data_IF_450446519099
#
_entry.id   IF_450446519099
#
_cell.length_a   1.000
_cell.length_b   1.000
_cell.length_c   1.000
_cell.angle_alpha   90.00
_cell.angle_beta   90.00
_cell.angle_gamma   90.00
#
_symmetry.space_group_name_H-M   'P 1'
#
loop_
_entity.id
_entity.type
_entity.pdbx_description
1 polymer ?
#
# COMPACT_ATOMS: atom_id res chain seq x y z
N UNK A 1 -11.57 43.45 0.76
CA UNK A 1 -10.20 43.64 1.01
C UNK A 1 -9.66 42.25 1.63
N UNK A 2 -9.04 41.57 1.43
CA UNK A 2 -8.99 40.35 2.66
C UNK A 2 -7.36 40.96 2.48
N UNK A 3 -6.77 41.04 3.83
CA UNK A 3 -5.43 41.24 4.18
C UNK A 3 -5.01 39.40 3.96
N UNK A 4 -4.02 39.72 3.52
CA UNK A 4 -2.82 38.64 3.21
C UNK A 4 -2.44 38.24 4.89
N UNK A 5 -2.42 37.36 5.15
CA UNK A 5 -1.95 36.43 6.39
C UNK A 5 -0.36 36.89 6.09
N UNK A 6 0.62 37.51 7.19
CA UNK A 6 1.93 37.01 7.21
C UNK A 6 2.24 35.89 7.11
N UNK A 7 3.37 35.79 5.77
CA UNK A 7 4.14 34.43 5.99
C UNK A 7 4.88 34.41 6.88
N UNK A 8 5.31 34.96 8.36
CA UNK A 8 5.67 35.30 9.76
C UNK A 8 4.81 34.34 10.41
N UNK A 9 3.40 34.07 9.74
CA UNK A 9 2.51 33.51 10.69
C UNK A 9 2.04 32.01 10.69
N UNK A 10 2.59 31.87 9.60
CA UNK A 10 2.52 30.27 9.09
C UNK A 10 3.73 29.51 10.36
N UNK A 11 3.86 30.26 11.49
CA UNK A 11 4.70 29.75 12.65
C UNK A 11 3.31 28.65 13.93
N UNK A 12 2.92 27.49 13.39
CA UNK A 12 3.24 26.60 13.57
C UNK A 12 2.97 25.16 12.96
N UNK A 13 3.90 25.33 12.07
CA UNK A 13 4.19 23.33 11.75
C UNK A 13 4.38 22.91 13.45
N UNK A 14 3.34 22.11 14.30
CA UNK A 14 3.49 21.21 15.04
C UNK A 14 5.11 21.32 14.74
N UNK A 15 5.96 21.53 15.78
CA UNK A 15 7.62 20.76 15.95
C UNK A 15 7.16 19.21 16.35
N UNK A 16 7.87 18.85 14.83
CA UNK A 16 7.46 17.25 14.81
C UNK A 16 8.05 16.41 16.03
N UNK A 17 7.42 15.73 16.28
CA UNK A 17 7.49 14.91 17.05
C UNK A 17 9.22 14.20 17.34
N UNK A 18 9.62 14.22 18.79
CA UNK A 18 10.73 13.59 18.66
C UNK A 18 11.17 11.79 18.37
N UNK A 19 10.37 11.38 18.29
CA UNK A 19 10.06 10.11 18.17
C UNK A 19 10.02 9.94 16.03
N UNK A 20 9.11 11.13 15.46
CA UNK A 20 9.28 11.21 13.62
C UNK A 20 10.41 11.28 13.51
N UNK A 21 10.94 12.74 14.68
CA UNK A 21 12.36 12.98 14.40
C UNK A 21 13.43 12.02 14.00
N UNK A 22 13.87 10.85 15.23
CA UNK A 22 14.63 10.16 15.42
C UNK A 22 13.99 8.92 14.54
N UNK A 23 13.13 8.68 13.60
CA UNK A 23 13.04 7.89 12.87
C UNK A 23 13.13 8.46 11.60
N UNK A 24 12.90 9.45 10.93
CA UNK A 24 13.45 10.33 9.99
C UNK A 24 15.23 10.25 9.90
N UNK A 25 15.85 10.65 11.11
CA UNK A 25 16.87 10.77 11.26
C UNK A 25 17.95 9.13 11.23
N UNK A 26 16.99 8.30 11.48
CA UNK A 26 17.74 7.09 11.56
C UNK A 26 17.54 6.58 9.70
N UNK A 27 16.32 6.64 9.18
CA UNK A 27 16.08 6.04 7.82
C UNK A 27 17.26 6.88 6.83
N UNK A 28 17.82 8.17 7.27
CA UNK A 28 18.17 9.21 6.28
C UNK A 28 20.08 8.51 7.05
N UNK A 29 20.25 8.16 8.11
CA UNK A 29 21.77 7.64 8.36
C UNK A 29 22.00 6.29 7.81
N UNK A 30 21.09 4.94 7.77
CA UNK A 30 20.58 4.10 6.50
C UNK A 30 20.87 4.46 5.43
N UNK A 31 20.32 4.79 5.16
CA UNK A 31 20.46 5.52 3.43
C UNK A 31 21.79 5.84 2.77
N UNK A 32 22.51 7.06 3.95
CA UNK A 32 23.72 7.27 3.59
C UNK A 32 24.79 5.71 3.59
N UNK A 33 24.70 5.50 4.83
CA UNK A 33 25.80 3.93 5.01
C UNK A 33 25.68 2.96 3.74
N UNK A 34 24.34 2.45 3.87
CA UNK A 34 24.05 1.94 2.17
C UNK A 34 24.77 2.37 0.99
N UNK A 35 24.27 3.43 0.78
CA UNK A 35 24.85 4.09 -0.37
C UNK A 35 26.40 4.37 -0.45
N UNK A 36 27.20 4.52 0.51
CA UNK A 36 28.30 4.33 1.01
C UNK A 36 28.82 3.06 1.08
N UNK A 37 28.03 2.32 1.02
CA UNK A 37 28.82 0.79 1.14
C UNK A 37 28.87 0.35 -0.37
N UNK A 38 27.84 1.24 -1.11
CA UNK A 38 27.35 0.65 -2.51
C UNK A 38 28.35 1.69 -3.45
N UNK A 39 28.73 2.52 -2.80
CA UNK A 39 30.45 3.15 -3.44
C UNK A 39 31.41 2.43 -3.76
N UNK A 40 31.72 2.15 -2.04
CA UNK A 40 32.67 1.63 -2.15
C UNK A 40 33.12 0.13 -2.99
N UNK A 41 31.90 -0.80 -3.03
CA UNK A 41 31.70 -1.97 -3.45
C UNK A 41 32.06 -1.37 -5.43
N UNK A 42 31.03 -0.33 -5.78
CA UNK A 42 31.40 -0.01 -6.91
C UNK A 42 33.19 0.43 -7.41
N UNK A 43 33.68 0.83 -5.83
CA UNK A 43 35.31 1.27 -6.70
C UNK A 43 36.18 0.11 -6.39
N UNK A 44 35.61 -1.00 -5.87
CA UNK A 44 36.92 -2.01 -5.95
C UNK A 44 36.67 -3.09 -6.74
N UNK A 45 34.77 -2.94 -7.74
CA UNK A 45 34.67 -3.76 -8.82
C UNK A 45 35.54 -2.80 -9.97
N UNK A 46 35.63 -1.77 -10.12
CA UNK A 46 36.38 -0.74 -10.85
C UNK A 46 37.75 -1.36 -10.73
N UNK A 47 38.19 -1.30 -9.61
CA UNK A 47 39.91 -1.66 -9.55
C UNK A 47 40.07 -3.32 -9.93
N UNK A 48 39.28 -4.28 -9.80
CA UNK A 48 39.76 -5.24 -9.70
C UNK A 48 39.46 -6.55 -11.18
N UNK A 49 38.04 -5.29 -11.92
CA UNK A 49 37.83 -6.19 -13.39
C UNK A 49 38.80 -5.95 -13.91
N UNK A 50 39.91 -5.01 -14.33
CA UNK A 50 40.96 -4.72 -15.20
C UNK A 50 41.29 -6.35 -14.92
N UNK A 51 41.73 -7.27 -13.81
CA UNK A 51 42.53 -7.71 -13.64
C UNK A 51 42.04 -9.04 -14.04
N UNK A 52 40.87 -9.38 -14.80
CA UNK A 52 40.14 -10.75 -14.79
C UNK A 52 39.76 -10.20 -16.89
N UNK A 53 39.98 -9.00 -17.22
CA UNK A 53 39.60 -9.14 -18.49
C UNK A 53 39.69 -9.83 -19.80
N UNK A 54 40.64 -11.00 -19.71
CA UNK A 54 40.43 -11.99 -20.91
C UNK A 54 39.29 -12.50 -21.21
N UNK A 55 38.01 -13.16 -19.85
CA UNK A 55 37.10 -13.43 -20.26
C UNK A 55 35.97 -12.47 -20.41
N UNK A 56 36.28 -11.23 -18.75
CA UNK A 56 34.91 -10.44 -18.95
C UNK A 56 34.20 -9.40 -20.01
N UNK A 57 35.51 -9.47 -20.80
CA UNK A 57 35.04 -8.07 -22.06
C UNK A 57 33.75 -8.59 -22.34
N UNK A 58 33.35 -9.94 -22.67
CA UNK A 58 32.58 -10.36 -23.23
C UNK A 58 31.52 -10.16 -22.79
N UNK A 59 31.28 -9.56 -21.37
CA UNK A 59 29.54 -9.88 -20.81
C UNK A 59 29.25 -8.77 -20.05
N UNK A 60 30.39 -7.29 -19.94
CA UNK A 60 29.70 -6.41 -18.98
C UNK A 60 30.38 -5.37 -19.57
N UNK A 61 29.69 -4.80 -21.05
CA UNK A 61 29.98 -3.04 -21.27
C UNK A 61 29.07 -2.44 -21.05
N UNK A 62 28.55 -2.70 -19.64
CA UNK A 62 27.10 -1.79 -18.63
C UNK A 62 27.05 -2.17 -16.89
N UNK A 63 28.00 -2.69 -15.77
CA UNK A 63 27.93 -2.90 -14.93
C UNK A 63 28.42 -1.48 -14.05
N UNK A 64 27.53 -1.26 -14.05
CA UNK A 64 27.45 0.35 -12.79
C UNK A 64 26.59 -0.40 -11.50
N UNK A 65 26.82 -0.78 -10.73
CA UNK A 65 26.83 -1.27 -9.31
C UNK A 65 25.70 -0.46 -8.68
N UNK A 66 26.27 0.91 -8.48
CA UNK A 66 24.89 2.27 -8.53
C UNK A 66 24.51 2.60 -9.69
N UNK A 67 23.88 2.97 -10.49
CA UNK A 67 23.40 3.95 -11.56
C UNK A 67 22.99 5.50 -10.87
N UNK A 68 24.70 5.86 -11.23
CA UNK A 68 24.84 7.31 -10.96
C UNK A 68 23.92 8.49 -10.84
N UNK A 69 23.35 8.21 -12.54
CA UNK A 69 22.34 8.92 -12.64
C UNK A 69 20.69 8.97 -11.67
N UNK A 70 20.34 7.50 -11.39
CA UNK A 70 19.50 7.65 -10.18
C UNK A 70 19.50 8.28 -9.48
N UNK A 71 20.91 8.08 -8.75
CA UNK A 71 21.31 8.98 -7.33
C UNK A 71 21.24 10.42 -7.96
N UNK A 72 21.77 10.94 -8.77
CA UNK A 72 21.29 12.41 -9.02
C UNK A 72 19.68 12.42 -8.74
N UNK A 73 18.82 11.72 -9.57
CA UNK A 73 17.98 12.03 -9.44
C UNK A 73 17.10 12.20 -8.60
N UNK A 74 18.02 11.72 -7.79
CA UNK A 74 16.30 11.01 -6.31
C UNK A 74 15.61 10.25 -6.82
N UNK A 75 15.65 9.00 -7.83
CA UNK A 75 15.65 7.89 -7.76
C UNK A 75 15.88 7.22 -6.68
N UNK A 76 17.25 6.88 -6.35
CA UNK A 76 17.83 5.81 -5.30
C UNK A 76 16.90 6.41 -4.15
N UNK A 77 17.01 7.40 -3.76
CA UNK A 77 16.60 7.88 -2.30
C UNK A 77 14.96 7.39 -2.35
N UNK A 78 14.27 7.71 -3.60
CA UNK A 78 12.39 7.56 -3.47
C UNK A 78 12.80 5.97 -3.24
N UNK A 79 13.59 5.00 -4.39
CA UNK A 79 13.12 3.36 -3.80
C UNK A 79 14.10 2.80 -2.76
N UNK A 80 14.72 3.54 -1.66
CA UNK A 80 15.33 3.14 -0.86
C UNK A 80 13.76 3.74 0.38
N UNK A 81 12.98 4.89 0.53
CA UNK A 81 11.86 4.86 1.21
C UNK A 81 10.74 4.04 0.68
N UNK A 82 10.77 3.52 -0.68
CA UNK A 82 9.26 3.13 -1.08
C UNK A 82 9.71 1.37 -0.28
N UNK A 83 11.16 0.67 -0.09
CA UNK A 83 11.08 -0.08 0.71
C UNK A 83 11.49 -0.42 2.27
N UNK A 84 11.61 0.95 2.49
CA UNK A 84 11.06 1.55 4.37
C UNK A 84 9.88 0.87 4.65
N UNK A 85 8.78 1.75 3.85
CA UNK A 85 7.52 1.89 3.91
C UNK A 85 6.64 0.78 3.41
N UNK A 86 7.42 -0.05 2.58
CA UNK A 86 6.68 -1.68 2.57
C UNK A 86 7.08 -2.82 3.84
N UNK A 87 7.87 -2.05 3.89
CA UNK A 87 8.92 -2.91 5.16
C UNK A 87 7.96 -2.92 6.57
N UNK A 88 7.22 -1.22 6.66
CA UNK A 88 6.57 -1.09 7.86
C UNK A 88 5.04 -1.49 7.74
N UNK A 89 4.96 -1.34 6.19
CA UNK A 89 3.32 -1.75 5.69
C UNK A 89 3.38 -3.18 6.39
N UNK A 90 4.13 -4.44 6.07
CA UNK A 90 4.45 -5.53 6.09
C UNK A 90 4.11 -6.28 7.85
N UNK A 91 5.06 -5.21 8.07
CA UNK A 91 5.08 -5.64 9.76
C UNK A 91 3.58 -5.11 10.54
N UNK A 92 2.67 -3.99 9.27
CA UNK A 92 1.25 -4.29 10.20
C UNK A 92 0.18 -5.19 9.07
N UNK A 93 0.50 -5.65 8.68
CA UNK A 93 -0.36 -6.66 8.26
C UNK A 93 -0.25 -7.77 8.53
N UNK A 94 1.21 -8.26 9.18
CA UNK A 94 1.72 -9.26 10.12
C UNK A 94 0.46 -8.94 11.38
N UNK A 95 0.51 -7.88 12.20
CA UNK A 95 -0.40 -7.24 13.14
C UNK A 95 -1.99 -7.44 13.03
N UNK A 96 -2.31 -7.12 11.49
CA UNK A 96 -3.27 -7.49 11.50
C UNK A 96 -3.86 -8.63 11.03
N UNK A 97 -3.40 -9.46 10.75
CA UNK A 97 -3.62 -10.84 10.52
C UNK A 97 -3.61 -12.02 11.84
N UNK A 98 -2.65 -11.55 12.49
CA UNK A 98 -2.69 -11.60 14.06
C UNK A 98 -3.75 -11.89 14.74
N UNK A 99 -4.80 -10.32 14.79
CA UNK A 99 -5.98 -9.27 15.21
C UNK A 99 -6.90 -10.48 14.15
N UNK A 100 -7.19 -10.36 13.22
CA UNK A 100 -8.19 -10.66 12.27
C UNK A 100 -8.18 -12.12 11.27
N UNK A 101 -7.10 -12.84 10.86
CA UNK A 101 -6.73 -13.27 10.07
C UNK A 101 -7.21 -15.07 10.51
N UNK A 102 -7.74 -14.89 11.66
CA UNK A 102 -8.85 -16.51 11.69
C UNK A 102 -9.99 -15.95 10.72
N UNK A 103 -10.29 -14.88 10.96
CA UNK A 103 -11.98 -14.50 10.49
C UNK A 103 -11.77 -14.47 9.03
N UNK A 104 -10.65 -13.74 8.59
CA UNK A 104 -10.00 -13.13 6.94
C UNK A 104 -9.10 -12.68 7.11
N UNK A 105 -8.13 -13.21 6.08
CA UNK A 105 -6.21 -13.47 5.98
C UNK A 105 -6.78 -12.07 5.02
N UNK A 106 -5.83 -10.86 5.12
CA UNK A 106 -5.80 -9.89 4.55
C UNK A 106 -4.18 -9.84 3.59
N UNK A 107 -4.27 -10.33 2.28
CA UNK A 107 -3.00 -9.36 1.32
C UNK A 107 -2.53 -8.40 1.35
N UNK A 108 -1.08 -8.24 1.33
CA UNK A 108 -0.54 -6.59 0.68
C UNK A 108 -1.14 -6.02 -0.10
N UNK A 109 -1.43 -6.64 -0.94
CA UNK A 109 -2.43 -6.17 -2.32
C UNK A 109 -3.94 -5.57 -1.88
N UNK A 110 -4.50 -6.40 -1.15
CA UNK A 110 -6.06 -5.86 -0.71
C UNK A 110 -5.52 -4.60 0.64
N UNK A 111 -4.52 -5.02 1.39
CA UNK A 111 -4.21 -4.22 2.19
C UNK A 111 -3.85 -2.59 2.06
N UNK A 112 -3.05 -2.70 0.57
CA UNK A 112 -2.81 -1.28 -0.16
C UNK A 112 -3.98 -0.78 -0.95
N UNK A 113 -5.32 -1.46 -1.14
CA UNK A 113 -6.57 -1.04 -1.60
C UNK A 113 -7.39 -0.68 -0.18
N UNK A 114 -7.27 -0.74 0.75
CA UNK A 114 -7.93 -0.24 1.72
C UNK A 114 -7.38 1.28 2.32
N UNK A 115 -8.42 1.89 2.59
CA UNK A 115 -8.35 4.21 2.37
C UNK A 115 -7.32 4.18 1.44
N UNK A 116 -7.47 3.27 -0.05
CA UNK A 116 -6.70 3.90 -1.29
C UNK A 116 -5.25 4.32 -0.70
N UNK A 117 -4.66 3.16 0.29
CA UNK A 117 -3.43 3.53 1.26
C UNK A 117 -2.57 3.40 -0.25
N UNK A 118 -2.21 2.60 -0.65
CA UNK A 118 -0.68 2.75 -2.09
C UNK A 118 -0.89 4.48 -2.58
N UNK A 119 -1.92 4.65 -3.24
CA UNK A 119 -1.81 5.85 -3.65
C UNK A 119 -1.11 7.18 -3.05
N UNK A 120 -1.93 7.64 -1.18
CA UNK A 120 -1.00 8.19 -0.74
C UNK A 120 -0.07 8.18 -0.06
N UNK A 121 0.15 6.78 0.08
CA UNK A 121 1.76 6.19 0.62
C UNK A 121 3.16 7.29 -0.46
N UNK A 122 2.75 6.84 -1.68
CA UNK A 122 3.42 6.80 -3.11
C UNK A 122 3.74 8.53 -3.22
N UNK A 123 2.53 9.46 -2.51
CA UNK A 123 2.56 10.93 -2.88
C UNK A 123 3.35 11.19 -1.71
N UNK A 124 3.42 10.82 -0.78
CA UNK A 124 4.08 11.27 0.87
C UNK A 124 5.84 10.95 0.24
N UNK A 125 6.31 9.77 -0.65
CA UNK A 125 7.80 9.29 -1.02
C UNK A 125 7.91 10.22 -1.87
N UNK A 126 7.21 10.48 -2.78
CA UNK A 126 7.51 11.24 -4.15
C UNK A 126 7.98 12.85 -4.30
N UNK A 127 7.39 13.33 -2.89
CA UNK A 127 8.32 14.63 -2.67
C UNK A 127 9.64 14.48 -2.74
N UNK A 128 10.40 13.38 -2.03
CA UNK A 128 12.05 13.20 -2.38
C UNK A 128 12.59 13.41 -3.40
N UNK A 129 12.23 12.88 -4.69
CA UNK A 129 12.26 13.38 -6.01
C UNK A 129 11.76 14.46 -6.67
N UNK A 130 10.78 15.43 -6.36
CA UNK A 130 10.55 16.91 -6.59
C UNK A 130 11.68 17.81 -5.90
N UNK A 131 12.13 17.48 -4.67
CA UNK A 131 13.01 18.10 -3.97
C UNK A 131 13.92 18.85 -4.85
N UNK A 132 14.97 18.47 -5.86
CA UNK A 132 15.66 18.87 -6.70
C UNK A 132 15.05 20.09 -7.28
N UNK A 133 13.69 19.59 -7.88
CA UNK A 133 13.19 20.59 -8.59
C UNK A 133 12.84 22.04 -7.49
N UNK A 134 12.59 21.93 -6.71
CA UNK A 134 12.11 22.42 -5.73
C UNK A 134 13.60 23.82 -5.42
N UNK A 135 14.80 22.89 -5.49
CA UNK A 135 16.27 23.73 -5.18
C UNK A 135 16.10 24.57 -6.00
N UNK A 136 15.97 23.64 -7.70
CA UNK A 136 16.53 25.09 -9.04
C UNK A 136 15.41 26.01 -8.98
N UNK A 137 14.04 25.86 -8.45
CA UNK A 137 13.05 26.88 -8.37
C UNK A 137 13.37 28.14 -7.79
N UNK A 138 14.50 27.55 -6.42
CA UNK A 138 14.73 28.32 -5.57
C UNK A 138 15.90 29.15 -5.79
N UNK A 139 16.97 28.63 -6.64
CA UNK A 139 17.93 29.44 -6.13
C UNK A 139 17.57 30.47 -8.06
N UNK A 140 16.99 29.81 -8.64
CA UNK A 140 16.24 30.68 -9.70
C UNK A 140 15.18 31.88 -9.83
N UNK A 141 14.35 31.84 -8.61
CA UNK A 141 13.86 32.97 -8.19
C UNK A 141 14.36 34.08 -7.70
N UNK A 142 13.95 35.22 -7.86
CA UNK A 142 13.76 36.25 -6.93
C UNK A 142 12.72 36.63 -6.04
N UNK A 143 13.16 37.64 -4.32
CA UNK A 143 12.62 37.09 -3.53
C UNK A 143 11.00 37.24 -3.80
N UNK A 144 10.17 37.97 -4.43
CA UNK A 144 9.23 38.65 -4.69
C UNK A 144 8.34 37.57 -5.25
N UNK A 145 9.40 36.63 -6.48
CA UNK A 145 8.34 35.54 -6.70
C UNK A 145 8.84 34.58 -6.33
N UNK A 146 9.60 34.10 -5.00
CA UNK A 146 9.48 32.85 -4.14
C UNK A 146 8.49 33.34 -2.83
N UNK A 147 7.84 34.54 -2.47
CA UNK A 147 6.44 35.33 -1.98
C UNK A 147 5.61 34.52 -3.09
N UNK A 148 5.55 34.72 -3.67
CA UNK A 148 4.20 34.06 -4.87
C UNK A 148 4.24 32.75 -5.14
N UNK A 149 5.07 31.83 -5.31
CA UNK A 149 5.23 30.38 -5.40
C UNK A 149 4.65 30.06 -3.92
N UNK A 150 5.17 30.84 -2.90
CA UNK A 150 4.68 29.92 -1.58
C UNK A 150 3.46 30.52 -1.09
N UNK A 151 3.21 31.20 -1.73
CA UNK A 151 1.64 31.78 -1.31
C UNK A 151 0.53 30.62 -2.41
N UNK A 152 1.54 30.55 -3.70
CA UNK A 152 0.53 29.69 -4.43
C UNK A 152 0.51 28.10 -3.99
N UNK A 153 1.68 27.72 -3.09
CA UNK A 153 2.09 26.40 -2.60
C UNK A 153 0.97 26.52 -1.16
N UNK A 154 0.83 27.05 -0.41
CA UNK A 154 -0.08 27.18 1.02
C UNK A 154 -1.34 27.26 0.48
N UNK A 155 -1.81 28.04 -0.35
CA UNK A 155 -3.40 27.97 -1.28
C UNK A 155 -3.82 26.29 -2.00
N UNK A 156 -2.55 26.06 -2.45
CA UNK A 156 -2.70 24.62 -3.37
C UNK A 156 -3.38 24.96 -4.28
N UNK A 157 -3.16 26.01 -5.04
CA UNK A 157 -3.65 26.65 -5.80
C UNK A 157 -3.00 26.22 -7.51
N UNK A 158 -3.74 25.32 -7.88
CA UNK A 158 -2.80 25.08 -9.32
C UNK A 158 -3.17 25.80 -10.71
N UNK A 159 -4.47 26.53 -10.39
CA UNK A 159 -4.77 27.52 -11.53
C UNK A 159 -3.40 28.92 -11.25
N UNK A 160 -3.17 29.00 -10.11
CA UNK A 160 -2.26 29.77 -10.43
C UNK A 160 -1.02 29.32 -10.43
N UNK A 161 -0.66 27.97 -9.91
CA UNK A 161 0.66 28.22 -10.36
C UNK A 161 0.64 27.77 -12.00
N UNK A 162 -0.38 27.57 -12.58
CA UNK A 162 -0.46 27.05 -14.19
C UNK A 162 -0.25 28.53 -15.16
N UNK A 163 -0.74 29.84 -14.16
CA UNK A 163 -0.59 30.76 -14.84
C UNK A 163 0.91 31.48 -14.21
N UNK A 164 1.75 30.66 -13.38
CA UNK A 164 3.19 31.32 -13.09
C UNK A 164 3.85 30.66 -13.67
N UNK A 165 5.60 31.46 -14.37
CA UNK A 165 6.43 31.47 -15.25
C UNK A 165 7.16 30.24 -14.95
N UNK A 166 6.87 29.10 -13.76
CA UNK A 166 7.58 28.17 -13.18
C UNK A 166 6.75 26.85 -14.05
N UNK A 167 5.76 26.98 -13.98
CA UNK A 167 4.84 26.24 -14.61
C UNK A 167 5.64 25.02 -15.57
N UNK A 168 6.46 25.96 -16.66
CA UNK A 168 7.46 25.45 -17.54
C UNK A 168 8.48 24.66 -17.66
N UNK A 169 8.50 24.64 -16.14
CA UNK A 169 9.45 23.78 -15.84
C UNK A 169 8.79 22.42 -14.66
N UNK A 170 7.46 22.41 -15.09
CA UNK A 170 7.08 21.17 -14.16
C UNK A 170 6.03 20.86 -14.93
N UNK A 171 6.54 19.38 -15.06
CA UNK A 171 4.92 18.29 -16.36
C UNK A 171 4.15 18.78 -15.63
N UNK A 172 2.76 18.55 -16.30
CA UNK A 172 1.09 18.39 -15.72
C UNK A 172 1.08 17.77 -14.89
N UNK A 173 1.52 16.38 -14.97
CA UNK A 173 1.25 15.68 -13.57
C UNK A 173 2.07 15.55 -12.82
N UNK A 174 2.91 16.43 -12.50
CA UNK A 174 4.07 16.76 -11.55
C UNK A 174 3.40 17.76 -10.47
N UNK A 175 2.87 18.64 -10.68
CA UNK A 175 2.35 20.00 -10.42
C UNK A 175 1.82 19.67 -8.47
N UNK A 176 1.32 18.37 -8.52
CA UNK A 176 0.70 18.09 -7.37
C UNK A 176 1.84 17.86 -5.91
N UNK A 177 2.64 17.07 -6.57
CA UNK A 177 3.60 16.52 -5.97
C UNK A 177 4.93 17.81 -5.77
N UNK A 178 4.96 18.92 -6.56
CA UNK A 178 5.70 19.88 -6.78
C UNK A 178 5.49 20.91 -5.78
N UNK A 179 3.93 21.26 -5.63
CA UNK A 179 3.24 21.84 -4.33
C UNK A 179 3.46 21.12 -3.31
N UNK A 180 3.37 20.17 -2.66
CA UNK A 180 3.49 19.75 -1.77
C UNK A 180 4.89 19.81 -1.42
N UNK A 181 6.11 19.31 -2.10
CA UNK A 181 7.38 19.30 -1.73
C UNK A 181 7.95 21.16 -1.50
N UNK A 182 6.73 21.98 -2.19
CA UNK A 182 7.40 23.10 -1.70
C UNK A 182 6.45 23.53 -0.31
N UNK A 183 5.84 23.24 0.24
CA UNK A 183 5.14 23.12 1.26
C UNK A 183 6.07 22.42 2.48
N UNK A 184 6.83 21.24 1.72
CA UNK A 184 7.59 20.88 2.92
C UNK A 184 9.04 21.56 2.91
N UNK A 185 9.27 22.26 1.83
CA UNK A 185 10.52 23.02 2.27
C UNK A 185 10.30 24.66 2.80
N UNK A 186 8.62 25.23 2.79
CA UNK A 186 8.17 26.33 3.39
C UNK A 186 8.29 26.27 5.22
N UNK A 187 7.99 24.88 5.91
CA UNK A 187 7.95 24.54 6.96
C UNK A 187 9.44 24.20 7.41
N UNK A 188 10.28 24.34 6.91
CA UNK A 188 12.00 24.04 7.35
C UNK A 188 11.97 25.43 8.21
N UNK A 189 12.62 25.37 8.94
CA UNK A 189 13.71 26.57 9.35
C UNK A 189 14.19 27.75 8.40
N UNK A 190 14.54 28.63 8.69
CA UNK A 190 15.57 28.93 7.97
C UNK A 190 17.19 28.79 7.91
N UNK A 191 17.81 28.36 9.11
CA UNK A 191 18.88 27.59 9.11
C UNK A 191 19.07 26.25 8.33
N UNK A 192 17.91 25.41 8.44
CA UNK A 192 17.97 24.17 7.80
C UNK A 192 17.40 24.82 5.99
N UNK A 193 16.78 25.74 5.76
CA UNK A 193 16.08 25.91 4.49
C UNK A 193 17.59 26.34 3.66
N UNK A 194 19.10 27.10 4.14
CA UNK A 194 19.32 27.62 3.84
C UNK A 194 20.84 26.36 4.00
N UNK A 195 20.75 25.54 5.03
CA UNK A 195 21.79 24.48 4.53
C UNK A 195 20.94 23.03 3.66
N UNK A 196 20.31 23.35 3.14
CA UNK A 196 19.72 22.27 1.98
C UNK A 196 19.76 23.25 0.87
N UNK A 197 19.91 24.11 0.78
CA UNK A 197 20.49 24.90 -0.77
C UNK A 197 22.17 24.93 -0.97
N UNK A 198 22.86 25.57 0.53
CA UNK A 198 24.05 25.03 0.57
C UNK A 198 24.33 23.41 -0.30
N UNK A 199 23.74 22.38 0.08
CA UNK A 199 24.01 20.78 0.21
C UNK A 199 23.74 20.93 -1.33
N UNK A 200 22.58 21.01 -1.66
CA UNK A 200 21.78 20.95 -3.09
C UNK A 200 23.27 21.84 -4.78
N UNK A 201 24.22 22.72 -3.82
CA UNK A 201 24.72 23.46 -4.77
C UNK A 201 26.00 22.55 -5.13
N UNK A 202 26.32 21.97 -3.92
CA UNK A 202 27.70 20.69 -4.06
C UNK A 202 27.24 19.64 -5.14
N UNK A 203 26.09 19.44 -4.92
CA UNK A 203 25.65 18.25 -5.62
C UNK A 203 25.89 18.57 -7.45
N UNK A 204 25.86 19.17 -7.82
CA UNK A 204 26.30 20.32 -9.36
C UNK A 204 27.59 19.57 -9.51
N UNK A 205 28.47 19.14 -8.99
CA UNK A 205 29.75 18.43 -9.31
C UNK A 205 30.11 17.24 -9.71
N UNK A 206 28.36 16.38 -9.62
CA UNK A 206 28.32 15.01 -9.39
C UNK A 206 28.91 13.95 -8.44
N UNK A 207 29.50 15.16 -7.84
CA UNK A 207 30.07 13.62 -6.85
C UNK A 207 28.71 13.02 -5.79
N UNK A 208 28.82 11.75 -6.10
CA UNK A 208 28.46 10.58 -5.61
C UNK A 208 27.98 10.85 -4.16
N UNK A 209 29.14 10.93 -3.43
CA UNK A 209 28.83 11.47 -1.62
C UNK A 209 28.00 12.64 -1.37
N UNK A 210 28.50 13.93 -1.99
CA UNK A 210 27.73 15.06 -1.76
C UNK A 210 26.52 14.81 -2.27
N UNK A 211 25.65 14.26 -3.30
CA UNK A 211 24.88 13.59 -3.57
C UNK A 211 23.76 12.51 -2.65
N UNK A 212 24.38 11.84 -1.94
CA UNK A 212 24.30 11.10 -1.58
C UNK A 212 23.80 11.83 0.25
N UNK A 213 25.07 13.04 0.64
CA UNK A 213 24.67 13.80 2.00
C UNK A 213 23.62 14.79 1.42
N UNK A 214 22.87 15.32 0.47
CA UNK A 214 22.17 15.87 0.15
C UNK A 214 20.83 15.15 0.17
N UNK A 215 20.41 13.85 0.29
CA UNK A 215 19.25 13.21 0.10
C UNK A 215 19.23 12.53 1.45
N UNK A 216 20.26 12.28 2.24
CA UNK A 216 20.27 12.00 3.45
C UNK A 216 19.39 12.95 4.58
N UNK A 217 20.09 14.72 4.20
CA UNK A 217 19.54 15.64 4.71
C UNK A 217 18.20 15.82 4.21
N UNK A 218 17.52 15.66 2.74
CA UNK A 218 16.22 15.87 2.66
C UNK A 218 15.41 14.74 3.52
N UNK A 219 15.50 13.53 3.25
CA UNK A 219 14.69 12.35 4.02
C UNK A 219 15.02 13.10 5.76
N UNK A 220 15.81 13.20 6.15
CA UNK A 220 15.79 13.73 7.45
C UNK A 220 14.87 15.10 7.46
N UNK A 221 14.64 15.66 6.82
CA UNK A 221 14.08 17.38 7.54
C UNK A 221 12.89 17.34 6.44
N UNK A 222 12.87 16.54 5.00
CA UNK A 222 11.48 17.30 4.34
C UNK A 222 10.55 15.95 4.12
N UNK A 223 10.75 14.30 4.17
CA UNK A 223 10.63 13.21 4.25
C UNK A 223 9.82 12.85 5.89
N UNK A 224 8.10 12.72 5.75
CA UNK A 224 7.77 12.64 7.05
C UNK A 224 7.20 11.58 7.31
N UNK A 225 7.94 10.31 8.29
CA UNK A 225 7.76 9.06 8.43
C UNK A 225 6.42 8.94 9.49
N UNK A 226 5.96 10.02 10.39
CA UNK A 226 4.72 10.07 11.20
C UNK A 226 3.41 10.29 10.07
N UNK A 227 3.58 10.75 8.59
CA UNK A 227 2.27 10.62 8.14
C UNK A 227 2.13 9.25 7.61
N UNK A 228 3.14 8.36 6.87
CA UNK A 228 3.20 7.20 6.77
C UNK A 228 2.71 6.50 7.78
N UNK A 229 3.19 6.76 8.66
CA UNK A 229 2.34 6.09 10.10
C UNK A 229 1.20 6.01 10.30
N UNK A 230 0.33 7.65 10.23
CA UNK A 230 -0.91 7.94 10.20
C UNK A 230 -1.88 6.89 9.16
N UNK A 231 -1.00 7.35 7.91
CA UNK A 231 -1.94 6.65 6.79
C UNK A 231 -2.07 4.73 6.59
N UNK A 232 -1.03 4.36 7.30
CA UNK A 232 -1.07 2.97 8.04
C UNK A 232 -2.22 2.51 9.03
N UNK A 233 -2.43 3.39 9.76
CA UNK A 233 -3.08 3.20 10.98
C UNK A 233 -4.53 3.44 10.66
N UNK A 234 -4.62 4.32 9.41
CA UNK A 234 -6.13 4.50 8.92
C UNK A 234 -6.16 3.25 8.40
N UNK A 235 -5.36 2.70 7.35
CA UNK A 235 -5.65 1.47 6.93
C UNK A 235 -6.48 0.66 7.50
N UNK A 236 -5.12 0.06 8.82
CA UNK A 236 -5.51 -0.52 9.54
C UNK A 236 -6.69 -0.73 10.66
N UNK A 237 -7.23 0.89 11.10
CA UNK A 237 -8.93 0.58 11.49
C UNK A 237 -9.76 0.84 10.33
N UNK A 238 -9.55 0.77 9.01
CA UNK A 238 -10.52 0.75 7.85
C UNK A 238 -10.68 -0.79 7.49
N UNK A 239 -9.47 -1.61 8.04
CA UNK A 239 -9.66 -3.11 7.91
C UNK A 239 -10.74 -4.41 7.89
N UNK A 240 -11.34 -4.00 9.11
CA UNK A 240 -12.90 -4.59 9.31
C UNK A 240 -13.66 -4.04 8.20
N UNK A 241 -13.97 -2.83 7.64
CA UNK A 241 -14.71 -2.30 6.77
C UNK A 241 -14.17 -2.87 5.26
N UNK A 242 -13.44 -3.37 5.49
CA UNK A 242 -12.88 -3.95 4.20
C UNK A 242 -13.34 -5.61 4.04
N UNK A 243 -12.94 -6.17 5.28
CA UNK A 243 -13.42 -7.46 5.81
C UNK A 243 -14.94 -7.72 4.89
N UNK A 244 -15.60 -6.95 5.31
CA UNK A 244 -17.22 -6.84 5.30
C UNK A 244 -17.78 -6.62 4.00
N UNK A 245 -16.90 -5.70 3.27
CA UNK A 245 -16.76 -5.23 1.97
C UNK A 245 -16.70 -6.81 0.75
N UNK A 246 -15.77 -7.30 1.33
CA UNK A 246 -14.86 -8.44 0.83
C UNK A 246 -16.26 -9.89 1.37
N UNK A 247 -16.68 -9.45 2.09
CA UNK A 247 -17.53 -10.74 2.49
C UNK A 247 -19.01 -10.46 1.52
N UNK A 248 -19.57 -9.58 1.43
CA UNK A 248 -20.51 -9.06 0.88
C UNK A 248 -20.49 -9.00 -0.83
N UNK A 249 -19.39 -8.67 -1.57
CA UNK A 249 -19.50 -9.13 -2.38
C UNK A 249 -18.92 -10.31 -3.14
N UNK A 250 -18.58 -11.15 -2.25
CA UNK A 250 -18.52 -12.57 -1.95
C UNK A 250 -19.83 -13.21 -2.05
N UNK A 251 -20.32 -12.48 -0.92
CA UNK A 251 -22.04 -13.44 -0.85
C UNK A 251 -23.05 -13.09 -2.34
N UNK A 252 -22.55 -11.46 -2.54
CA UNK A 252 -23.52 -11.47 -4.21
C UNK A 252 -23.26 -12.40 -5.11
N UNK A 253 -21.84 -12.43 -5.54
CA UNK A 253 -21.29 -12.93 -6.80
C UNK A 253 -20.60 -14.65 -6.80
N UNK A 254 -20.57 -15.03 -5.26
CA UNK A 254 -19.64 -16.44 -5.63
C UNK A 254 -21.30 -17.09 -5.07
N UNK A 255 -22.14 -16.71 -4.33
CA UNK A 255 -23.20 -17.26 -3.40
C UNK A 255 -24.14 -17.01 -4.03
N UNK A 256 -24.73 -15.67 -4.09
CA UNK A 256 -26.32 -15.41 -4.30
C UNK A 256 -26.32 -15.60 -5.86
N UNK A 257 -25.89 -15.59 -6.64
CA UNK A 257 -25.90 -15.84 -8.19
C UNK A 257 -25.59 -17.19 -8.77
N UNK A 258 -25.31 -17.89 -7.48
CA UNK A 258 -25.18 -19.16 -8.15
C UNK A 258 -26.28 -20.14 -6.95
N UNK A 259 -27.25 -19.60 -6.22
CA UNK A 259 -28.51 -20.68 -6.07
C UNK A 259 -28.86 -21.13 -6.80
N UNK A 260 -29.74 -22.27 -7.05
CA UNK A 260 -30.86 -22.64 -8.04
C UNK A 260 -31.90 -22.11 -7.27
N UNK A 261 -32.52 -20.94 -8.01
CA UNK A 261 -33.76 -20.73 -8.02
C UNK A 261 -35.02 -22.13 -8.54
N UNK A 262 -34.60 -22.62 -9.12
CA UNK A 262 -35.63 -23.69 -9.67
C UNK A 262 -35.72 -24.37 -7.72
N UNK A 263 -37.09 -24.60 -7.55
CA UNK A 263 -36.82 -25.33 -5.84
C UNK A 263 -36.65 -25.02 -4.81
N UNK A 264 -36.68 -23.69 -4.63
CA UNK A 264 -36.97 -23.49 -3.09
C UNK A 264 -37.75 -23.97 -2.30
N UNK A 265 -38.10 -25.19 -1.91
CA UNK A 265 -38.83 -25.28 -1.09
C UNK A 265 -38.46 -25.23 0.31
N UNK A 266 -39.66 -25.03 1.56
CA UNK A 266 -39.18 -24.55 2.79
C UNK A 266 -38.70 -25.51 3.70
N UNK A 267 -37.67 -25.20 3.96
CA UNK A 267 -36.77 -26.13 4.86
C UNK A 267 -35.94 -27.36 4.25
N UNK A 268 -36.11 -27.48 2.65
CA UNK A 268 -34.80 -28.27 1.84
C UNK A 268 -33.45 -27.66 1.92
N UNK A 269 -32.96 -28.80 1.47
CA UNK A 269 -31.35 -28.25 1.39
C UNK A 269 -31.61 -27.60 0.01
N UNK A 270 -30.89 -26.18 -0.11
CA UNK A 270 -30.58 -25.38 -1.40
C UNK A 270 -29.61 -26.03 -2.09
N UNK A 271 -29.31 -26.23 -3.19
CA UNK A 271 -28.28 -26.24 -3.96
C UNK A 271 -27.42 -24.99 -4.90
N UNK A 272 -26.40 -25.85 -4.67
CA UNK A 272 -25.39 -24.35 -4.94
C UNK A 272 -24.61 -24.99 -6.07
N UNK A 273 -24.51 -24.29 -7.57
CA UNK A 273 -24.07 -25.18 -8.91
C UNK A 273 -22.86 -23.82 -9.23
N UNK A 274 -21.44 -24.44 -9.55
CA UNK A 274 -20.07 -23.85 -10.28
C UNK A 274 -19.80 -24.95 -11.14
N UNK A 275 -19.72 -24.37 -12.58
CA UNK A 275 -19.87 -24.71 -13.74
C UNK A 275 -17.72 -24.54 -13.73
N UNK A 276 -17.41 -25.79 -14.59
CA UNK A 276 -15.60 -25.78 -13.81
C UNK A 276 -14.76 -25.66 -14.99
N UNK A 277 -15.11 -24.46 -15.53
CA UNK A 277 -14.24 -24.34 -16.98
C UNK A 277 -12.91 -24.54 -17.04
N UNK A 278 -12.43 -23.56 -16.09
CA UNK A 278 -10.82 -23.36 -16.17
C UNK A 278 -10.38 -23.30 -14.84
N UNK A 279 -11.25 -23.87 -13.64
CA UNK A 279 -10.68 -24.70 -12.35
C UNK A 279 -11.37 -25.54 -11.90
N UNK A 280 -10.47 -26.30 -11.00
CA UNK A 280 -10.75 -27.83 -10.45
C UNK A 280 -12.24 -27.72 -9.47
N UNK A 281 -13.04 -28.64 -9.44
CA UNK A 281 -13.77 -28.26 -8.35
C UNK A 281 -13.39 -28.40 -6.78
N UNK A 282 -11.89 -28.75 -6.39
CA UNK A 282 -11.50 -28.08 -5.34
C UNK A 282 -11.40 -26.71 -4.77
N UNK A 283 -10.97 -26.12 -5.95
CA UNK A 283 -10.73 -24.70 -5.83
C UNK A 283 -12.21 -24.11 -5.65
N UNK A 284 -12.82 -24.23 -6.85
CA UNK A 284 -14.63 -23.40 -6.12
C UNK A 284 -15.06 -24.20 -4.72
N UNK A 285 -15.16 -25.01 -4.61
CA UNK A 285 -15.81 -25.50 -3.26
C UNK A 285 -14.87 -24.81 -1.92
N UNK A 286 -13.29 -24.62 -2.24
CA UNK A 286 -12.59 -24.07 -0.98
C UNK A 286 -12.84 -22.77 -0.87
N UNK A 287 -13.43 -21.67 -2.37
CA UNK A 287 -13.87 -20.66 -2.41
C UNK A 287 -15.39 -20.23 -1.19
N UNK A 288 -16.03 -21.30 -1.77
CA UNK A 288 -16.99 -21.04 -1.06
C UNK A 288 -17.29 -21.78 0.56
N UNK A 289 -16.14 -22.71 1.27
CA UNK A 289 -15.86 -22.86 2.12
C UNK A 289 -15.30 -21.85 2.82
N UNK A 290 -14.57 -21.13 2.41
CA UNK A 290 -13.76 -19.89 2.87
C UNK A 290 -15.06 -18.75 3.55
N UNK A 291 -15.53 -18.47 2.46
CA UNK A 291 -17.00 -17.12 2.32
C UNK A 291 -17.51 -17.70 3.60
N UNK A 292 -18.25 -19.23 3.40
CA UNK A 292 -19.29 -19.09 4.46
C UNK A 292 -18.76 -19.51 5.83
N UNK A 293 -17.18 -19.60 6.12
CA UNK A 293 -16.10 -19.62 7.14
C UNK A 293 -15.98 -18.15 7.67
N UNK A 294 -16.16 -17.56 7.29
CA UNK A 294 -15.91 -16.02 7.12
C UNK A 294 -17.26 -15.55 7.72
N UNK A 295 -18.07 -15.62 7.16
CA UNK A 295 -19.54 -15.67 7.72
C UNK A 295 -19.84 -15.71 8.79
N UNK A 296 -20.00 -17.36 9.13
CA UNK A 296 -19.99 -17.70 10.27
C UNK A 296 -19.00 -17.25 11.62
N UNK A 297 -17.85 -17.27 11.51
CA UNK A 297 -17.26 -16.45 12.35
C UNK A 297 -17.00 -14.84 12.67
N UNK A 298 -17.73 -14.15 11.57
CA UNK A 298 -18.66 -13.36 12.19
C UNK A 298 -19.99 -13.08 12.76
N UNK A 299 -20.50 -13.92 12.67
CA UNK A 299 -21.31 -14.27 13.25
C UNK A 299 -21.25 -14.92 14.94
N UNK A 300 -19.85 -15.13 14.90
CA UNK A 300 -19.75 -16.04 16.23
C UNK A 300 -20.14 -17.54 16.77
N UNK A 301 -20.89 -17.47 15.26
CA UNK A 301 -21.37 -19.28 15.14
C UNK A 301 -20.47 -20.61 14.31
N UNK A 302 -20.71 -21.30 14.62
CA UNK A 302 -19.66 -22.44 13.99
C UNK A 302 -20.51 -22.78 12.82
N UNK A 303 -19.43 -23.25 12.03
CA UNK A 303 -19.92 -23.49 10.64
C UNK A 303 -20.52 -25.38 10.30
N UNK A 304 -21.70 -25.04 9.69
CA UNK A 304 -22.41 -26.56 10.02
C UNK A 304 -22.36 -27.12 8.79
N UNK A 305 -21.41 -26.67 8.05
CA UNK A 305 -21.54 -27.09 6.47
C UNK A 305 -19.77 -28.22 6.34
N UNK A 306 -19.66 -28.87 7.51
CA UNK A 306 -18.53 -29.63 7.63
C UNK A 306 -17.60 -30.90 6.45
N UNK A 307 -19.26 -31.15 5.24
CA UNK A 307 -19.01 -31.89 4.34
C UNK A 307 -18.11 -31.14 3.18
N UNK A 308 -18.04 -30.04 3.28
CA UNK A 308 -17.15 -28.95 2.36
C UNK A 308 -15.96 -29.70 2.95
N UNK A 309 -15.62 -28.96 3.72
CA UNK A 309 -13.92 -29.88 4.60
C UNK A 309 -14.06 -31.34 3.95
N UNK A 310 -14.79 -31.90 4.24
CA UNK A 310 -14.58 -33.34 3.97
C UNK A 310 -14.13 -33.59 2.74
N UNK A 311 -15.38 -32.90 1.59
CA UNK A 311 -14.87 -32.88 0.47
C UNK A 311 -13.25 -32.45 0.02
N UNK A 312 -12.41 -31.20 0.61
CA UNK A 312 -11.09 -31.01 0.07
C UNK A 312 -9.96 -31.74 0.74
N UNK A 313 -10.60 -32.05 2.02
CA UNK A 313 -9.81 -33.43 2.65
C UNK A 313 -9.37 -35.03 1.91
N UNK A 314 -10.37 -34.89 0.83
CA UNK A 314 -10.69 -36.62 0.10
C UNK A 314 -9.59 -36.38 -1.25
N UNK A 315 -9.22 -35.32 -1.72
CA UNK A 315 -7.81 -34.89 -2.24
C UNK A 315 -8.03 -35.92 -3.72
N UNK A 316 -9.43 -36.14 -4.09
CA UNK A 316 -9.66 -36.62 -5.54
C UNK A 316 -10.74 -35.72 -5.92
N UNK A 317 -9.97 -34.77 -7.07
CA UNK A 317 -10.95 -34.05 -8.26
C UNK A 317 -11.65 -34.66 -9.77
N UNK A 318 -11.14 -36.06 -9.34
CA UNK A 318 -12.28 -36.89 -10.41
C UNK A 318 -13.35 -36.79 -10.61
N UNK A 319 -14.00 -37.06 -11.89
CA UNK A 319 -15.57 -37.34 -12.13
C UNK A 319 -15.68 -38.32 -11.26
N UNK A 320 -17.18 -37.86 -10.71
CA UNK A 320 -17.94 -39.42 -10.04
C UNK A 320 -17.50 -39.14 -8.10
N UNK A 321 -16.44 -38.52 -7.55
CA UNK A 321 -16.23 -37.90 -6.63
C UNK A 321 -18.01 -37.40 -5.71
N UNK A 322 -18.58 -38.13 -4.81
CA UNK A 322 -19.44 -37.66 -4.44
C UNK A 322 -19.36 -38.11 -2.46
N UNK A 323 -19.53 -36.22 -1.70
CA UNK A 323 -19.46 -36.84 -0.73
C UNK A 323 -20.85 -36.73 -0.05
N UNK A 324 -21.66 -37.19 0.47
CA UNK A 324 -22.70 -36.74 1.52
C UNK A 324 -22.43 -36.22 2.69
N UNK A 325 -22.84 -35.26 3.60
CA UNK A 325 -23.04 -34.83 4.34
C UNK A 325 -24.43 -34.91 5.40
N UNK A 326 -24.45 -34.39 6.36
CA UNK A 326 -26.32 -34.53 7.59
C UNK A 326 -27.10 -33.55 6.28
N UNK A 327 -27.90 -34.30 6.81
CA UNK A 327 -29.50 -33.45 6.54
C UNK A 327 -29.80 -33.15 4.79
N UNK A 328 -29.09 -34.06 4.36
CA UNK A 328 -29.02 -34.05 2.77
C UNK A 328 -27.97 -32.61 1.85
N UNK A 329 -27.00 -32.76 2.62
CA UNK A 329 -25.76 -32.09 2.63
C UNK A 329 -25.09 -33.28 1.63
N UNK A 330 -24.45 -32.44 0.36
CA UNK A 330 -23.61 -33.21 -0.45
C UNK A 330 -22.84 -32.18 -1.30
N UNK A 331 -21.59 -32.58 -1.91
CA UNK A 331 -20.67 -32.44 -2.51
C UNK A 331 -20.88 -33.67 -3.82
N UNK A 332 -21.24 -32.92 -5.22
CA UNK A 332 -20.88 -34.63 -6.17
C UNK A 332 -20.42 -33.21 -7.51
N UNK A 333 -19.58 -33.92 -7.88
CA UNK A 333 -18.31 -33.73 -9.23
C UNK A 333 -19.43 -34.61 -10.35
N UNK A 334 -19.94 -33.37 -11.39
CA UNK A 334 -20.24 -34.44 -12.75
C UNK A 334 -19.78 -33.49 -13.77
N UNK A 335 -18.94 -34.24 -14.70
CA UNK A 335 -18.50 -33.69 -15.63
C UNK A 335 -17.94 -32.35 -15.52
N UNK A 336 -18.40 -31.32 -16.37
CA UNK A 336 -18.01 -29.91 -15.68
C UNK A 336 -18.72 -28.75 -14.88
N UNK A 337 -19.08 -29.64 -14.07
CA UNK A 337 -19.75 -28.88 -12.85
C UNK A 337 -19.52 -29.89 -12.02
N UNK A 338 -19.41 -28.59 -10.61
CA UNK A 338 -19.37 -29.47 -9.26
C UNK A 338 -20.48 -28.55 -8.36
N UNK A 339 -21.83 -29.69 -7.74
CA UNK A 339 -23.01 -29.06 -7.37
C UNK A 339 -22.78 -29.97 -6.05
N UNK A 340 -23.14 -28.32 -4.92
CA UNK A 340 -23.10 -28.64 -3.48
C UNK A 340 -24.59 -28.52 -2.62
N UNK A 341 -24.79 -29.03 -1.98
CA UNK A 341 -26.24 -28.81 -1.25
C UNK A 341 -25.60 -28.18 0.10
N UNK A 342 -26.27 -26.72 0.84
CA UNK A 342 -25.99 -26.49 2.05
C UNK A 342 -27.58 -26.15 2.40
N UNK A 343 -27.70 -26.36 4.25
CA UNK A 343 -28.82 -26.29 4.95
C UNK A 343 -29.57 -24.86 4.42
N UNK A 344 -31.40 -25.23 4.74
CA UNK A 344 -31.79 -24.06 4.73
C UNK A 344 -31.39 -22.64 5.39
N UNK A 345 -31.42 -22.80 6.51
CA UNK A 345 -30.66 -22.05 7.89
C UNK A 345 -29.57 -21.68 7.57
N UNK A 346 -28.45 -21.98 7.12
CA UNK A 346 -27.34 -21.87 6.16
C UNK A 346 -27.89 -20.82 4.96
N UNK A 347 -28.40 -20.67 4.15
CA UNK A 347 -28.60 -19.89 2.95
C UNK A 347 -29.72 -18.77 3.63
N UNK A 348 -30.27 -18.86 4.84
CA UNK A 348 -31.26 -17.53 5.05
C UNK A 348 -30.72 -16.81 5.99
N UNK A 349 -29.51 -17.33 6.62
CA UNK A 349 -28.25 -16.37 7.32
C UNK A 349 -27.44 -15.68 6.45
N UNK A 350 -26.62 -16.77 5.21
CA UNK A 350 -26.15 -16.01 4.69
C UNK A 350 -26.74 -14.88 3.86
N UNK A 351 -27.61 -15.29 3.24
CA UNK A 351 -28.58 -13.98 2.47
C UNK A 351 -28.77 -12.95 3.87
N UNK A 352 -29.53 -13.28 4.68
CA UNK A 352 -29.66 -12.00 5.73
C UNK A 352 -28.29 -11.21 5.56
N UNK A 353 -27.14 -11.75 6.39
CA UNK A 353 -25.99 -11.16 6.26
C UNK A 353 -25.66 -10.17 5.10
N UNK A 354 -25.88 -10.86 3.94
CA UNK A 354 -25.89 -9.40 2.69
C UNK A 354 -27.35 -8.16 2.63
N UNK A 355 -28.01 -8.67 3.40
CA UNK A 355 -29.83 -7.29 3.79
C UNK A 355 -29.07 -6.20 5.03
N UNK A 356 -28.07 -7.00 5.68
CA UNK A 356 -27.80 -6.79 7.00
C UNK A 356 -26.72 -5.01 6.67
N UNK A 357 -27.21 -4.25 7.65
CA UNK A 357 -26.39 -2.79 7.59
C UNK A 357 -24.68 -3.39 7.76
N UNK A 358 -23.99 -2.67 6.96
CA UNK A 358 -22.29 -2.74 6.91
C UNK A 358 -21.50 -2.55 8.33
N UNK A 359 -22.78 -1.33 8.32
CA UNK A 359 -22.16 -0.93 10.26
C UNK A 359 -21.89 -1.86 11.30
N UNK A 360 -23.49 -2.34 11.48
CA UNK A 360 -23.67 -3.59 11.88
C UNK A 360 -22.70 -4.68 11.96
N UNK A 361 -22.36 -5.18 10.75
CA UNK A 361 -21.18 -6.15 10.59
C UNK A 361 -19.66 -6.06 10.48
N UNK A 362 -19.32 -4.47 10.35
CA UNK A 362 -18.28 -4.21 11.44
C UNK A 362 -17.70 -4.19 12.55
N UNK A 363 -19.13 -3.86 13.10
CA UNK A 363 -18.58 -3.78 14.61
C UNK A 363 -19.03 -5.72 15.30
N UNK A 364 -19.39 -6.43 14.50
CA UNK A 364 -19.17 -7.98 14.71
C UNK A 364 -17.81 -8.36 14.55
N UNK A 365 -17.34 -7.97 13.41
CA UNK A 365 -16.28 -7.96 13.31
C UNK A 365 -14.43 -7.41 14.28
N UNK A 366 -15.06 -6.79 14.61
CA UNK A 366 -14.07 -5.75 15.85
C UNK A 366 -14.29 -6.55 17.04
N UNK A 367 -15.63 -6.88 17.39
CA UNK A 367 -16.12 -7.76 18.43
C UNK A 367 -15.37 -9.31 18.48
N UNK A 368 -15.29 -10.00 17.56
CA UNK A 368 -14.72 -11.14 17.50
C UNK A 368 -13.09 -10.98 16.90
N UNK A 369 -12.56 -9.94 17.04
CA UNK A 369 -10.81 -9.70 17.16
C UNK A 369 -10.66 -10.75 18.33
N UNK A 370 -9.11 -10.85 18.00
CA UNK A 370 -8.41 -11.65 18.98
C UNK A 370 -7.84 -10.82 20.38
N UNK A 371 -7.90 -10.60 21.48
CA UNK A 371 -7.10 -9.57 22.14
C UNK A 371 -5.67 -9.83 21.92
N UNK A 372 -5.08 -8.80 21.49
CA UNK A 372 -3.68 -8.30 21.34
C UNK A 372 -2.81 -8.90 22.82
N UNK A 373 -1.94 -10.05 22.27
CA UNK A 373 -1.33 -10.81 23.17
C UNK A 373 -0.04 -9.74 23.38
#
# INVERSE_FOLDING_TARGET
MNAATPINQITSAKERSPQAVAVATEWAAEFTRMGMYAIKAQSICDRVSPCFMAGWAKFHSNVEVIDSWQLFKGGAAHRFLIERVLQVTDKEIVRINEKYGHIYEVTRMEFHKVACLLERLTKEVDVIQSMGLVMMIVAESTPSEMEQIFSIAIANDLSALDNHRIHNFIAYEERNKVLLAIRRYISLNEQAREKMLELHSLTESKNMEENLQWFSFAIEHVFYPEKIKELIEEASDATPLHIVSKLKEGLQDKFKSKISQAGQEQGKPVRIEFKLWNNPASKEIKNLHRLIECAYLIMGEHNPNQHLLQFLSAADDSAGTNIKGSNGQSVRVFKEVVKTTLSADSVDKLLALLDAPSDLLVDMVRDHARPSV
#
